data_IF_816143816805
#
_entry.id   IF_816143816805
#
_cell.length_a   1.000
_cell.length_b   1.000
_cell.length_c   1.000
_cell.angle_alpha   90.00
_cell.angle_beta   90.00
_cell.angle_gamma   90.00
#
_symmetry.space_group_name_H-M   'P 1'
#
loop_
_entity.id
_entity.type
_entity.pdbx_description
1 polymer ?
#
# COMPACT_ATOMS: atom_id res chain seq x y z
N UNK A 1 17.20 -12.70 0.49
CA UNK A 1 18.44 -13.72 0.43
C UNK A 1 19.09 -13.02 1.75
N UNK A 2 19.40 -13.24 3.05
CA UNK A 2 20.42 -13.23 4.00
C UNK A 2 21.57 -12.89 3.37
N UNK A 3 22.82 -13.11 2.51
CA UNK A 3 23.51 -12.63 1.96
C UNK A 3 23.64 -11.64 1.01
N UNK A 4 22.38 -10.71 1.16
CA UNK A 4 22.78 -9.45 0.77
C UNK A 4 22.90 -8.10 1.76
N UNK A 5 22.51 -9.28 2.82
CA UNK A 5 22.44 -8.34 3.91
C UNK A 5 23.99 -7.97 4.71
N UNK A 6 24.87 -9.44 4.16
CA UNK A 6 26.27 -9.67 4.70
C UNK A 6 26.86 -9.11 3.57
N UNK A 7 26.83 -8.73 2.26
CA UNK A 7 27.38 -8.06 0.88
C UNK A 7 27.55 -6.71 1.80
N UNK A 8 25.85 -6.17 2.30
CA UNK A 8 25.97 -4.55 2.18
C UNK A 8 26.82 -4.62 3.75
N UNK A 9 27.28 -5.11 4.69
CA UNK A 9 27.56 -5.04 5.91
C UNK A 9 29.39 -5.18 5.19
N UNK A 10 29.31 -5.81 4.90
CA UNK A 10 30.69 -6.15 4.86
C UNK A 10 31.76 -4.93 3.63
N UNK A 11 31.12 -4.41 2.35
CA UNK A 11 31.40 -3.82 1.45
C UNK A 11 30.89 -2.29 2.14
N UNK A 12 30.16 -1.94 2.84
CA UNK A 12 30.29 -0.83 3.56
C UNK A 12 30.12 -0.11 4.62
N UNK A 13 30.90 -1.47 5.54
CA UNK A 13 31.11 -1.40 7.10
C UNK A 13 29.73 -1.02 7.54
N UNK A 14 28.77 -1.43 7.14
CA UNK A 14 27.30 -1.28 7.84
C UNK A 14 26.86 -2.44 8.76
N UNK A 15 26.97 -1.88 10.28
CA UNK A 15 26.91 -2.72 11.41
C UNK A 15 25.16 -2.89 11.86
N UNK A 16 24.19 -2.18 10.71
CA UNK A 16 22.91 -2.33 10.49
C UNK A 16 22.23 -3.30 10.06
N UNK A 17 23.11 -3.45 8.47
CA UNK A 17 23.14 -4.45 7.73
C UNK A 17 23.93 -6.03 8.23
N UNK A 18 24.55 -6.29 8.92
CA UNK A 18 25.31 -7.17 9.81
C UNK A 18 24.55 -7.62 10.63
N UNK A 19 23.44 -6.55 11.64
CA UNK A 19 22.83 -7.17 12.74
C UNK A 19 21.37 -7.63 11.64
N UNK A 20 20.95 -6.99 11.11
CA UNK A 20 19.50 -7.54 10.14
C UNK A 20 19.78 -9.08 9.72
N UNK A 21 21.21 -8.96 8.73
CA UNK A 21 21.46 -10.42 8.60
C UNK A 21 21.70 -11.43 9.72
N UNK A 22 22.39 -11.10 10.71
CA UNK A 22 22.36 -12.03 11.59
C UNK A 22 21.03 -12.09 12.64
N UNK A 23 20.42 -11.66 12.51
CA UNK A 23 18.92 -11.41 13.31
C UNK A 23 17.95 -12.97 12.56
N UNK A 24 18.21 -12.41 10.85
CA UNK A 24 17.58 -13.36 10.13
C UNK A 24 17.97 -14.56 10.21
N UNK A 25 19.37 -15.15 9.78
CA UNK A 25 19.63 -16.45 9.84
C UNK A 25 19.50 -16.99 11.70
N UNK A 26 19.34 -16.14 12.87
CA UNK A 26 18.81 -16.89 13.98
C UNK A 26 17.70 -17.12 14.49
N UNK A 27 16.63 -16.15 13.92
CA UNK A 27 15.15 -16.31 14.11
C UNK A 27 14.23 -17.04 12.59
N UNK A 28 15.08 -16.97 11.14
CA UNK A 28 14.17 -17.42 10.64
C UNK A 28 14.76 -18.74 9.78
N UNK A 29 15.72 -18.39 9.40
CA UNK A 29 16.33 -19.37 8.80
C UNK A 29 16.97 -20.89 9.66
N UNK A 30 17.41 -20.78 10.63
CA UNK A 30 17.17 -21.67 11.86
C UNK A 30 15.54 -22.70 11.66
N UNK A 31 14.63 -22.23 11.77
CA UNK A 31 13.51 -22.74 12.07
C UNK A 31 13.34 -23.12 10.36
N UNK A 32 13.44 -22.51 9.41
CA UNK A 32 13.23 -23.00 8.14
C UNK A 32 14.32 -24.17 7.68
N UNK A 33 15.39 -24.04 8.18
CA UNK A 33 16.33 -25.62 7.93
C UNK A 33 15.75 -26.61 8.60
N UNK A 34 15.00 -26.01 10.28
CA UNK A 34 14.58 -27.62 10.40
C UNK A 34 13.04 -27.65 9.76
N UNK A 35 12.55 -26.95 9.31
CA UNK A 35 11.35 -27.76 8.58
C UNK A 35 11.50 -27.96 7.40
N UNK A 36 12.65 -27.49 6.63
CA UNK A 36 12.70 -28.34 5.24
C UNK A 36 13.03 -29.73 5.07
N UNK A 37 12.02 -30.16 4.17
CA UNK A 37 12.09 -31.66 3.57
C UNK A 37 13.22 -31.88 2.68
N UNK A 38 13.95 -30.76 2.36
CA UNK A 38 14.95 -30.90 1.36
C UNK A 38 16.60 -30.84 2.70
N UNK A 39 17.01 -32.14 3.17
CA UNK A 39 18.04 -32.27 3.43
C UNK A 39 19.52 -32.27 2.90
N UNK A 40 20.72 -31.56 3.80
CA UNK A 40 20.53 -30.47 4.45
C UNK A 40 19.90 -29.83 5.20
N UNK A 41 19.05 -29.06 4.30
CA UNK A 41 18.40 -27.90 4.64
C UNK A 41 19.18 -26.72 3.89
N UNK A 42 20.00 -26.79 3.59
CA UNK A 42 20.68 -25.50 3.26
C UNK A 42 20.08 -24.92 1.66
N UNK A 43 20.01 -24.12 1.81
CA UNK A 43 19.69 -22.80 0.79
C UNK A 43 20.88 -22.59 -0.18
N UNK A 44 20.09 -22.73 -1.60
CA UNK A 44 21.31 -22.29 -2.77
C UNK A 44 22.49 -21.04 -2.43
N UNK A 45 21.88 -19.80 -1.44
CA UNK A 45 22.40 -19.10 -1.32
C UNK A 45 23.62 -18.85 -0.08
N UNK A 46 23.58 -19.79 0.61
CA UNK A 46 24.07 -20.22 2.17
C UNK A 46 25.47 -19.95 1.53
N UNK A 47 26.15 -20.52 0.08
CA UNK A 47 27.52 -20.12 -0.01
C UNK A 47 27.66 -18.62 -0.11
N UNK A 48 27.14 -17.80 -0.60
CA UNK A 48 27.54 -16.21 -0.81
C UNK A 48 27.22 -15.75 0.76
N UNK A 49 26.56 -16.08 1.71
CA UNK A 49 26.44 -15.90 3.56
C UNK A 49 27.93 -15.89 4.05
N UNK A 50 28.59 -17.04 3.13
CA UNK A 50 29.82 -17.31 4.11
C UNK A 50 30.71 -16.86 3.27
N UNK A 51 30.62 -16.51 2.10
CA UNK A 51 31.87 -15.84 1.30
C UNK A 51 32.00 -14.24 1.38
N UNK A 52 30.40 -13.76 1.71
CA UNK A 52 30.36 -12.10 2.15
C UNK A 52 30.32 -11.75 3.94
N UNK A 53 30.32 -12.74 4.45
CA UNK A 53 30.25 -12.37 6.09
C UNK A 53 31.19 -12.09 6.69
N UNK A 54 31.05 -10.71 6.74
CA UNK A 54 32.48 -10.32 7.74
C UNK A 54 32.56 -10.01 9.07
N UNK A 55 33.22 -10.94 10.01
CA UNK A 55 33.20 -10.54 11.33
C UNK A 55 33.63 -9.71 12.18
N UNK A 56 34.83 -8.81 11.36
CA UNK A 56 34.82 -7.83 11.85
C UNK A 56 34.16 -6.75 11.68
N UNK A 57 32.87 -7.05 10.85
CA UNK A 57 31.73 -5.82 10.72
C UNK A 57 30.79 -5.79 12.11
N UNK A 58 31.12 -4.92 12.97
CA UNK A 58 30.49 -5.09 14.55
C UNK A 58 29.06 -4.74 14.13
N UNK A 59 27.91 -5.09 14.70
CA UNK A 59 26.97 -5.15 14.86
C UNK A 59 26.06 -3.60 15.90
N UNK A 60 25.27 -2.79 14.92
CA UNK A 60 25.28 -1.82 15.42
C UNK A 60 23.47 -1.50 15.54
N UNK A 61 22.78 -1.00 16.72
CA UNK A 61 21.03 -1.13 16.97
C UNK A 61 20.78 0.26 15.60
N UNK A 62 19.51 -0.14 15.39
CA UNK A 62 18.31 0.29 14.56
C UNK A 62 17.89 2.24 15.24
N UNK A 63 18.17 2.13 16.28
CA UNK A 63 17.57 3.41 16.98
C UNK A 63 17.56 4.67 16.61
N UNK A 64 19.08 4.67 15.53
CA UNK A 64 18.99 6.04 14.99
C UNK A 64 18.82 5.94 13.47
N UNK A 65 18.22 5.01 13.36
CA UNK A 65 17.52 4.71 11.59
C UNK A 65 16.30 5.88 11.80
N UNK A 66 16.06 6.24 10.61
CA UNK A 66 15.15 7.52 10.13
C UNK A 66 13.41 6.72 10.43
N UNK A 67 12.56 6.84 11.09
CA UNK A 67 11.19 6.24 11.30
C UNK A 67 10.67 6.14 10.16
N UNK A 68 10.65 7.04 9.07
CA UNK A 68 10.23 7.27 7.88
C UNK A 68 11.29 6.77 6.73
N UNK A 69 10.82 6.42 5.77
CA UNK A 69 11.55 6.48 4.41
C UNK A 69 10.62 6.53 3.24
N UNK A 70 10.62 7.51 2.09
CA UNK A 70 10.34 6.81 0.78
C UNK A 70 11.51 6.75 -0.10
N UNK A 71 10.73 5.68 -0.70
CA UNK A 71 11.30 5.08 -1.84
C UNK A 71 11.16 5.56 -3.09
N UNK A 72 11.26 6.74 -3.81
CA UNK A 72 10.69 7.51 -5.01
C UNK A 72 11.00 6.64 -5.94
N UNK A 73 11.77 5.54 -6.26
CA UNK A 73 11.92 4.87 -7.46
C UNK A 73 10.57 3.82 -7.45
N UNK A 74 9.93 3.45 -6.67
CA UNK A 74 8.69 2.33 -6.34
C UNK A 74 7.66 3.21 -5.83
N UNK A 75 7.97 4.10 -5.71
CA UNK A 75 6.77 4.80 -5.00
C UNK A 75 5.96 4.55 -3.83
N UNK A 76 7.04 4.22 -2.98
CA UNK A 76 7.04 3.31 -1.40
C UNK A 76 7.43 3.92 -0.35
N UNK A 77 6.43 4.63 0.71
CA UNK A 77 5.72 5.12 1.57
C UNK A 77 6.02 4.05 2.65
N UNK A 78 7.60 3.62 3.75
CA UNK A 78 7.76 3.35 5.09
C UNK A 78 7.57 3.84 5.86
N UNK A 79 6.57 3.76 6.82
CA UNK A 79 6.74 4.59 8.25
C UNK A 79 6.73 3.70 9.55
N UNK A 80 7.01 3.95 10.81
CA UNK A 80 7.45 3.22 11.78
C UNK A 80 7.27 4.00 13.06
N UNK A 81 6.84 3.20 14.06
CA UNK A 81 6.55 4.38 15.94
C UNK A 81 7.52 3.92 16.31
N UNK A 82 8.88 2.81 16.12
CA UNK A 82 9.95 2.87 16.83
C UNK A 82 10.27 1.72 15.90
N UNK A 83 11.85 1.16 16.44
CA UNK A 83 12.53 0.31 15.98
C UNK A 83 12.26 -1.24 16.95
N UNK A 84 11.53 -0.91 18.17
CA UNK A 84 11.29 -2.13 18.78
C UNK A 84 10.19 -2.66 18.34
N UNK A 85 10.20 -3.95 19.01
CA UNK A 85 9.58 -5.31 18.48
C UNK A 85 7.78 -4.71 18.52
N UNK A 86 7.67 -4.44 19.41
CA UNK A 86 6.57 -3.52 19.53
C UNK A 86 5.69 -2.70 18.47
N UNK A 87 6.56 -2.33 17.85
CA UNK A 87 6.18 -0.93 16.94
C UNK A 87 4.91 -1.41 15.94
N UNK A 88 4.25 -0.06 15.66
CA UNK A 88 3.45 0.08 14.29
C UNK A 88 4.27 0.08 13.38
N UNK A 89 3.75 -0.22 12.18
CA UNK A 89 4.45 -0.66 11.06
C UNK A 89 3.37 -0.17 9.63
N UNK A 90 3.46 0.79 9.39
CA UNK A 90 3.07 1.23 7.85
C UNK A 90 3.39 1.11 6.85
N UNK A 91 3.04 0.96 5.45
CA UNK A 91 3.42 1.15 4.44
C UNK A 91 2.28 1.36 3.27
N UNK A 92 2.44 2.49 2.01
CA UNK A 92 1.43 2.42 1.13
C UNK A 92 2.72 2.70 -0.19
N UNK A 93 1.98 2.28 -1.38
CA UNK A 93 2.56 1.96 -2.69
C UNK A 93 1.97 2.48 -3.93
N UNK A 94 2.36 3.46 -4.15
CA UNK A 94 1.88 4.27 -5.79
C UNK A 94 3.27 4.32 -6.86
N UNK A 95 3.12 3.59 -7.70
CA UNK A 95 3.83 3.33 -9.10
C UNK A 95 4.36 2.12 -9.70
N UNK A 96 4.85 3.02 -10.87
CA UNK A 96 4.87 1.54 -11.92
C UNK A 96 5.62 0.31 -12.08
N UNK A 97 5.12 -0.55 -12.82
CA UNK A 97 5.71 -1.60 -12.18
C UNK A 97 7.29 -1.96 -12.46
N UNK A 98 7.63 -2.54 -11.39
CA UNK A 98 9.47 -2.96 -11.79
C UNK A 98 9.85 -1.18 -10.94
N UNK A 99 9.14 -0.74 -10.65
CA UNK A 99 9.85 1.11 -10.00
C UNK A 99 9.90 2.24 -11.60
N UNK A 100 10.23 3.32 -11.51
CA UNK A 100 9.77 4.24 -12.30
C UNK A 100 10.65 4.25 -13.24
N UNK A 101 12.27 3.70 -13.04
CA UNK A 101 13.60 3.75 -13.57
C UNK A 101 13.42 2.82 -14.24
N UNK A 102 13.24 1.34 -13.81
CA UNK A 102 13.26 0.47 -14.74
C UNK A 102 12.13 0.52 -15.81
N UNK A 103 10.57 1.04 -15.51
CA UNK A 103 9.82 1.29 -16.39
C UNK A 103 10.26 1.71 -17.68
N UNK A 104 10.80 3.06 -17.21
CA UNK A 104 11.44 4.02 -18.69
C UNK A 104 12.73 3.24 -19.16
N UNK A 105 13.19 2.69 -18.56
CA UNK A 105 14.82 2.18 -19.23
C UNK A 105 14.05 0.37 -20.40
N UNK A 106 13.02 -0.25 -19.78
CA UNK A 106 12.40 -0.95 -20.03
C UNK A 106 11.70 -1.01 -21.85
N UNK A 107 10.74 0.47 -21.77
CA UNK A 107 10.23 1.16 -22.72
C UNK A 107 11.12 1.36 -23.59
N UNK A 108 12.13 2.44 -23.28
CA UNK A 108 12.92 2.58 -23.99
C UNK A 108 14.01 1.05 -25.07
N UNK A 109 14.19 0.44 -24.53
CA UNK A 109 15.26 -0.64 -24.92
C UNK A 109 14.24 -0.89 -25.78
N UNK A 110 12.92 -1.58 -25.66
CA UNK A 110 11.49 -2.02 -26.34
C UNK A 110 11.48 -1.32 -27.87
N UNK A 111 11.51 0.18 -27.62
CA UNK A 111 11.41 1.24 -28.62
C UNK A 111 12.88 0.79 -29.57
N UNK A 112 13.90 1.11 -29.04
CA UNK A 112 14.90 0.97 -29.97
C UNK A 112 15.46 -0.25 -30.01
N UNK A 113 15.30 -0.93 -29.52
CA UNK A 113 16.03 -2.59 -30.01
C UNK A 113 14.93 -3.32 -30.22
N UNK A 114 13.61 -3.37 -30.11
CA UNK A 114 12.59 -4.59 -30.23
C UNK A 114 12.55 -5.31 -29.37
N UNK A 115 13.23 -5.16 -27.97
CA UNK A 115 13.62 -6.26 -26.80
C UNK A 115 12.46 -5.92 -25.81
N UNK A 116 11.42 -7.13 -25.79
CA UNK A 116 10.47 -6.75 -24.64
C UNK A 116 11.39 -7.34 -22.98
N UNK A 117 11.57 -6.51 -22.22
CA UNK A 117 12.07 -6.95 -20.97
C UNK A 117 10.72 -7.11 -19.91
N UNK A 118 9.86 -6.47 -20.34
CA UNK A 118 8.18 -6.57 -19.15
C UNK A 118 7.78 -8.24 -18.90
N UNK A 119 8.67 -8.98 -18.49
CA UNK A 119 8.06 -10.01 -17.52
C UNK A 119 7.58 -10.02 -16.26
N UNK A 120 5.90 -8.79 -16.43
CA UNK A 120 5.46 -8.85 -15.16
C UNK A 120 4.76 -9.22 -14.31
N UNK A 121 5.42 -10.78 -14.23
CA UNK A 121 4.79 -11.68 -13.86
C UNK A 121 4.49 -12.14 -12.01
N UNK A 122 5.94 -11.28 -11.51
CA UNK A 122 5.66 -11.01 -9.95
C UNK A 122 5.34 -10.04 -9.88
N UNK A 123 3.97 -8.83 -10.18
CA UNK A 123 3.58 -7.58 -10.11
C UNK A 123 2.20 -7.66 -9.72
N UNK A 124 2.16 -6.81 -8.73
CA UNK A 124 0.39 -7.63 -8.17
C UNK A 124 -0.17 -6.02 -8.51
N UNK A 125 -1.80 -5.99 -8.59
CA UNK A 125 -2.54 -4.93 -9.04
C UNK A 125 -2.93 -4.32 -7.74
N UNK A 126 -1.75 -3.51 -6.77
CA UNK A 126 -1.42 -2.90 -5.86
C UNK A 126 -1.27 -1.81 -5.45
N UNK A 127 -1.50 -0.61 -6.74
CA UNK A 127 -1.50 0.38 -6.51
C UNK A 127 -2.13 1.31 -5.56
N UNK A 128 -1.64 2.49 -4.76
CA UNK A 128 -2.49 2.89 -3.42
C UNK A 128 -3.07 1.87 -2.35
N UNK A 129 -2.28 0.52 -2.25
CA UNK A 129 -2.25 -0.10 -1.59
C UNK A 129 -1.69 -0.01 -0.10
N UNK A 130 -2.30 -0.30 0.91
CA UNK A 130 -1.35 -0.17 1.99
C UNK A 130 -1.86 -1.45 3.15
N UNK A 131 -0.21 -1.53 3.92
CA UNK A 131 -0.07 -2.48 4.89
C UNK A 131 0.23 -1.86 6.44
N UNK A 132 -0.57 -2.52 7.31
CA UNK A 132 -0.29 -1.79 8.48
C UNK A 132 0.15 -3.37 9.49
N UNK A 133 0.64 -2.79 10.36
CA UNK A 133 0.98 -4.35 11.71
C UNK A 133 1.16 -3.34 13.06
N UNK A 134 1.09 -3.77 14.14
CA UNK A 134 1.16 -3.66 15.30
C UNK A 134 2.03 -4.87 15.90
N UNK A 135 3.41 -4.66 16.98
CA UNK A 135 3.23 -5.20 17.82
C UNK A 135 3.32 -7.01 16.97
N UNK A 136 3.87 -6.95 15.64
CA UNK A 136 4.10 -8.36 15.07
C UNK A 136 2.72 -9.11 14.76
N UNK A 137 1.12 -7.96 14.64
CA UNK A 137 0.68 -8.59 14.27
C UNK A 137 -0.14 -7.71 13.16
N UNK A 138 -0.68 -8.48 11.74
CA UNK A 138 -1.30 -7.58 11.06
C UNK A 138 -2.33 -7.39 11.24
N UNK A 139 -2.80 -5.99 10.58
CA UNK A 139 -4.04 -5.61 10.58
C UNK A 139 -4.86 -6.05 9.24
N UNK A 140 -3.62 -5.31 8.70
CA UNK A 140 -4.29 -5.54 6.87
C UNK A 140 -3.19 -6.84 6.36
N UNK A 141 -3.93 -7.54 5.68
CA UNK A 141 -3.82 -8.71 4.71
C UNK A 141 -4.05 -8.79 3.35
N UNK A 142 -2.79 -9.55 3.03
CA UNK A 142 -3.41 -9.68 1.60
C UNK A 142 -3.31 -10.91 0.99
N UNK A 143 -3.53 -11.44 -0.21
CA UNK A 143 -3.27 -12.74 -1.07
C UNK A 143 -2.11 -13.51 -1.00
N UNK A 144 -0.86 -12.58 -0.72
CA UNK A 144 0.16 -12.48 -0.90
C UNK A 144 0.80 -12.90 -2.53
N UNK A 145 1.83 -14.18 -2.57
CA UNK A 145 2.15 -14.42 -3.89
C UNK A 145 0.88 -15.55 -4.42
N UNK A 146 0.13 -15.24 -5.33
CA UNK A 146 -1.11 -16.29 -5.36
C UNK A 146 -1.22 -16.50 -6.70
N UNK A 147 -1.63 -17.23 -7.42
CA UNK A 147 -2.03 -17.02 -9.24
C UNK A 147 -3.01 -16.15 -9.63
N UNK A 148 -3.65 -16.01 -8.51
CA UNK A 148 -4.92 -15.39 -8.85
C UNK A 148 -4.86 -13.83 -8.04
N UNK A 149 -3.74 -13.04 -9.02
CA UNK A 149 -3.54 -11.37 -8.72
C UNK A 149 -4.84 -10.89 -8.81
N UNK A 150 -5.46 -10.71 -7.90
CA UNK A 150 -7.38 -9.74 -8.06
C UNK A 150 -6.97 -8.32 -7.63
N UNK A 151 -7.55 -7.39 -7.76
CA UNK A 151 -7.40 -6.12 -7.36
C UNK A 151 -7.88 -6.31 -6.15
N UNK A 152 -8.93 -7.03 -5.48
CA UNK A 152 -9.95 -6.58 -4.38
C UNK A 152 -9.19 -7.51 -3.36
N UNK A 153 -8.05 -8.21 -3.58
CA UNK A 153 -7.23 -8.79 -2.48
C UNK A 153 -6.16 -7.80 -2.14
N UNK A 154 -6.46 -6.42 -2.56
CA UNK A 154 -5.45 -5.64 -1.93
C UNK A 154 -6.22 -4.41 -1.64
N UNK A 155 -5.66 -3.98 -0.56
CA UNK A 155 -6.35 -2.02 0.24
C UNK A 155 -6.35 -1.20 -1.07
N UNK A 156 -6.99 -1.47 -2.21
CA UNK A 156 -7.00 -0.39 -3.64
C UNK A 156 -8.43 0.39 -4.15
N UNK A 157 -8.27 1.18 -4.36
CA UNK A 157 -9.58 2.11 -4.78
C UNK A 157 -9.73 1.30 -6.20
N UNK A 158 -11.15 0.58 -6.91
CA UNK A 158 -11.59 -0.05 -7.69
C UNK A 158 -13.01 1.27 -8.64
N UNK A 159 -13.20 0.93 -9.55
CA UNK A 159 -14.11 1.27 -10.27
C UNK A 159 -14.67 0.14 -10.96
N UNK A 160 -16.30 0.40 -11.05
CA UNK A 160 -17.19 -0.80 -11.12
C UNK A 160 -16.50 -2.41 -11.08
N UNK A 161 -16.09 -2.57 -10.03
CA UNK A 161 -15.40 -3.29 -9.56
C UNK A 161 -13.81 -3.95 -9.84
N UNK A 162 -13.55 -3.06 -10.54
CA UNK A 162 -12.24 -3.40 -11.52
C UNK A 162 -11.11 -2.21 -11.14
N UNK A 163 -10.05 -2.79 -11.51
CA UNK A 163 -9.06 -2.08 -11.17
C UNK A 163 -8.22 -1.97 -12.51
N UNK A 164 -8.26 -2.88 -13.25
CA UNK A 164 -8.18 -2.80 -15.17
C UNK A 164 -8.80 -3.61 -15.54
N UNK A 165 -8.72 -3.94 -17.21
CA UNK A 165 -9.60 -4.74 -18.12
C UNK A 165 -9.12 -6.11 -18.25
N UNK A 166 -8.05 -6.58 -17.05
CA UNK A 166 -7.29 -7.51 -17.34
C UNK A 166 -8.91 -8.91 -16.45
N UNK A 167 -8.91 -9.72 -17.47
CA UNK A 167 -9.81 -10.81 -17.47
C UNK A 167 -9.36 -11.62 -16.93
N UNK A 168 -8.18 -11.84 -17.67
CA UNK A 168 -7.24 -12.87 -16.88
C UNK A 168 -6.22 -12.44 -15.64
N UNK A 169 -5.88 -13.45 -14.60
CA UNK A 169 -5.50 -13.06 -13.59
C UNK A 169 -3.77 -13.21 -13.78
N UNK A 170 -3.04 -14.01 -14.59
CA UNK A 170 -1.86 -14.32 -14.47
C UNK A 170 -1.15 -13.00 -15.19
N UNK A 171 -1.93 -11.89 -15.91
CA UNK A 171 -1.18 -10.72 -16.83
C UNK A 171 -1.74 -9.50 -16.25
N UNK A 172 -2.30 -9.12 -15.49
CA UNK A 172 -2.94 -8.18 -15.24
C UNK A 172 -2.81 -5.93 -15.79
N UNK A 173 -0.99 -6.44 -15.61
CA UNK A 173 -0.32 -5.51 -16.45
C UNK A 173 -0.32 -5.65 -17.77
N UNK A 174 0.49 -7.06 -18.35
CA UNK A 174 0.58 -6.92 -19.41
C UNK A 174 -0.40 -6.91 -20.42
N UNK A 175 -1.34 -7.68 -20.29
CA UNK A 175 -2.82 -7.40 -20.97
C UNK A 175 -2.82 -6.09 -21.20
N UNK A 176 -3.14 -5.39 -20.25
CA UNK A 176 -3.55 -3.62 -20.64
C UNK A 176 -2.81 -2.85 -21.09
N UNK A 177 -1.60 -3.20 -20.81
CA UNK A 177 -0.38 -2.29 -21.65
C UNK A 177 -0.66 -2.68 -23.17
N UNK A 178 -0.56 -4.25 -23.63
CA UNK A 178 -0.63 -4.41 -24.79
C UNK A 178 -2.15 -4.10 -25.74
N UNK A 179 -3.47 -4.30 -24.43
CA UNK A 179 -4.43 -3.42 -24.72
C UNK A 179 -4.36 -1.93 -25.16
N UNK A 180 -3.94 -1.40 -24.16
CA UNK A 180 -3.97 0.35 -24.26
C UNK A 180 -3.02 0.74 -25.45
N UNK A 181 -2.17 0.17 -26.22
CA UNK A 181 -0.85 0.29 -27.19
C UNK A 181 -1.51 -0.50 -28.35
N UNK A 182 -2.57 -1.05 -28.53
CA UNK A 182 -3.12 -1.20 -29.63
C UNK A 182 -4.49 -0.37 -29.43
N UNK A 183 -5.57 0.66 -28.74
CA UNK A 183 -5.97 1.26 -28.44
C UNK A 183 -5.71 2.74 -28.69
N UNK A 184 -4.32 3.20 -28.42
CA UNK A 184 -4.01 4.15 -28.60
C UNK A 184 -2.58 4.65 -29.70
N UNK A 185 -2.13 3.55 -29.86
CA UNK A 185 -1.40 3.44 -31.25
C UNK A 185 -0.03 4.01 -30.78
N UNK A 186 0.21 5.48 -31.99
CA UNK A 186 1.10 6.10 -31.64
C UNK A 186 1.14 7.03 -30.69
N UNK A 187 -0.26 7.16 -29.92
CA UNK A 187 -0.31 7.98 -28.60
C UNK A 187 0.00 7.61 -27.39
N UNK A 188 -0.25 6.15 -27.45
CA UNK A 188 0.47 5.55 -26.39
C UNK A 188 1.94 5.86 -25.84
N UNK A 189 1.47 6.50 -24.43
CA UNK A 189 2.66 6.79 -23.66
C UNK A 189 3.01 5.48 -22.41
N UNK A 190 4.24 5.39 -22.48
CA UNK A 190 4.17 4.10 -20.77
C UNK A 190 4.34 4.84 -19.60
N UNK A 191 4.83 5.97 -20.01
CA UNK A 191 4.52 7.26 -18.62
C UNK A 191 3.12 7.53 -17.76
N UNK A 192 2.04 7.36 -19.23
CA UNK A 192 1.07 7.77 -18.64
C UNK A 192 0.08 6.68 -18.00
N UNK A 193 0.76 5.73 -18.17
CA UNK A 193 0.65 4.30 -17.35
C UNK A 193 0.92 3.88 -16.23
N UNK A 194 0.23 3.40 -15.43
CA UNK A 194 0.72 2.99 -13.88
C UNK A 194 0.37 4.20 -12.77
N UNK A 195 1.06 3.86 -11.57
CA UNK A 195 0.66 5.10 -10.74
C UNK A 195 2.03 5.98 -10.26
N UNK A 196 1.79 7.03 -9.55
CA UNK A 196 2.65 8.18 -9.51
C UNK A 196 2.89 8.72 -8.24
N UNK A 197 3.66 9.04 -7.18
CA UNK A 197 3.15 9.87 -6.21
C UNK A 197 3.43 11.25 -6.53
N UNK A 198 2.47 12.20 -6.22
CA UNK A 198 2.44 13.24 -6.69
C UNK A 198 2.82 14.55 -5.24
N UNK A 199 3.00 13.62 -4.19
CA UNK A 199 3.42 14.92 -2.78
C UNK A 199 3.75 13.48 -1.82
N UNK A 200 4.92 13.84 -1.39
CA UNK A 200 4.99 13.08 0.47
C UNK A 200 6.03 14.57 1.23
N UNK A 201 5.52 14.27 2.15
CA UNK A 201 6.03 15.34 3.07
C UNK A 201 5.84 14.58 4.75
N UNK A 202 7.30 14.47 5.28
CA UNK A 202 7.30 13.30 6.66
C UNK A 202 7.64 14.85 6.93
N UNK A 203 7.58 15.32 8.24
CA UNK A 203 7.93 16.60 9.18
C UNK A 203 7.19 16.20 10.64
N UNK A 204 8.20 15.85 11.62
CA UNK A 204 8.66 15.46 12.97
C UNK A 204 7.87 13.85 12.46
N UNK A 205 6.77 13.71 13.74
CA UNK A 205 5.79 12.61 13.26
C UNK A 205 4.93 12.76 12.20
N UNK A 206 4.13 13.86 11.61
CA UNK A 206 3.42 13.87 10.74
C UNK A 206 3.73 13.63 9.29
N UNK A 207 3.07 12.47 8.51
CA UNK A 207 3.36 12.30 7.68
C UNK A 207 2.28 12.24 6.63
N UNK A 208 2.78 13.21 4.92
CA UNK A 208 1.50 13.29 4.31
C UNK A 208 1.41 12.87 3.04
N UNK A 209 0.78 12.02 2.26
CA UNK A 209 1.47 10.76 0.96
C UNK A 209 0.15 11.13 -0.15
N UNK A 210 0.36 12.01 -1.36
CA UNK A 210 -0.64 11.44 -2.19
C UNK A 210 0.32 10.23 -3.42
N UNK A 211 -1.00 9.49 -3.90
CA UNK A 211 -0.68 8.46 -4.71
C UNK A 211 -1.99 8.85 -6.00
N UNK A 212 -0.97 8.82 -7.64
CA UNK A 212 -2.27 8.76 -8.44
C UNK A 212 -2.00 7.63 -9.40
N UNK A 213 -3.45 7.11 -9.50
CA UNK A 213 -3.58 5.93 -10.17
C UNK A 213 -4.60 5.93 -11.23
N UNK A 214 -5.13 6.97 -11.81
CA UNK A 214 -6.07 7.23 -12.83
C UNK A 214 -5.71 6.53 -14.23
N UNK A 215 -4.36 6.29 -14.38
CA UNK A 215 -3.17 5.73 -15.57
C UNK A 215 -3.58 4.73 -15.87
N UNK A 216 -3.92 3.58 -14.93
CA UNK A 216 -4.12 2.05 -14.72
C UNK A 216 -5.53 1.91 -15.27
N UNK A 217 -6.60 2.58 -15.17
CA UNK A 217 -7.51 2.31 -15.67
C UNK A 217 -7.74 2.36 -17.25
N UNK A 218 -8.66 1.52 -17.66
CA UNK A 218 -8.93 1.38 -19.22
C UNK A 218 -9.30 2.89 -19.86
N UNK A 219 -9.37 3.33 -20.86
CA UNK A 219 -9.72 4.52 -21.41
C UNK A 219 -10.62 4.73 -21.85
N UNK A 220 -11.53 3.28 -22.12
CA UNK A 220 -13.05 3.37 -21.97
C UNK A 220 -13.97 4.24 -21.19
N UNK A 221 -13.35 3.87 -19.57
CA UNK A 221 -13.98 4.62 -18.26
C UNK A 221 -13.96 5.74 -18.04
N UNK A 222 -13.10 6.68 -19.18
CA UNK A 222 -12.42 8.15 -18.89
C UNK A 222 -12.34 8.56 -17.66
N UNK A 223 -11.48 7.91 -16.78
CA UNK A 223 -11.53 8.52 -15.46
C UNK A 223 -10.13 9.57 -15.73
N UNK A 224 -10.26 10.40 -15.13
CA UNK A 224 -9.42 11.93 -15.02
C UNK A 224 -8.61 11.94 -13.70
N UNK A 225 -9.18 11.57 -12.65
CA UNK A 225 -8.45 11.21 -11.20
C UNK A 225 -9.01 9.79 -10.41
N UNK A 226 -7.75 9.06 -9.66
CA UNK A 226 -8.12 8.35 -8.89
C UNK A 226 -6.90 8.51 -8.18
N UNK A 227 -7.44 9.20 -6.90
CA UNK A 227 -6.16 9.46 -6.04
C UNK A 227 -6.65 8.75 -4.52
N UNK A 228 -5.49 8.77 -3.83
CA UNK A 228 -5.70 8.50 -2.23
C UNK A 228 -4.58 9.58 -1.54
N UNK A 229 -4.68 10.33 -0.80
CA UNK A 229 -4.48 11.12 0.23
C UNK A 229 -4.02 10.43 1.73
N UNK A 230 -2.90 10.06 2.01
CA UNK A 230 -2.66 9.84 3.54
C UNK A 230 -2.03 10.47 4.38
N UNK A 231 -2.70 10.67 5.61
CA UNK A 231 -2.55 11.79 6.75
C UNK A 231 -1.98 10.78 7.91
N UNK A 232 -1.29 10.57 8.71
CA UNK A 232 -0.99 10.19 9.52
C UNK A 232 0.43 10.68 10.87
N UNK A 233 0.18 11.16 12.01
CA UNK A 233 1.19 11.55 12.95
C UNK A 233 1.28 10.13 14.01
N UNK A 234 2.80 10.20 14.08
CA UNK A 234 3.59 9.12 14.66
C UNK A 234 2.39 7.67 14.31
N UNK A 235 1.56 7.41 13.44
CA UNK A 235 1.49 6.28 13.56
C UNK A 235 0.25 6.00 14.33
N UNK A 236 -0.41 7.33 15.33
CA UNK A 236 -1.50 6.95 16.13
C UNK A 236 -2.70 7.04 15.80
N UNK A 237 -3.18 7.35 14.26
CA UNK A 237 -3.86 6.82 13.56
C UNK A 237 -3.36 7.06 11.94
N UNK A 238 -4.31 6.67 11.31
CA UNK A 238 -4.26 7.60 9.72
C UNK A 238 -5.68 7.10 9.15
N UNK A 239 -5.54 8.73 8.14
CA UNK A 239 -6.64 9.07 7.75
C UNK A 239 -6.17 8.91 6.14
N UNK A 240 -7.43 8.44 5.22
CA UNK A 240 -7.31 8.45 3.85
C UNK A 240 -8.52 9.28 3.33
N UNK A 241 -8.00 10.06 2.49
CA UNK A 241 -9.23 10.88 1.02
C UNK A 241 -8.87 9.90 -0.02
N UNK A 242 -9.90 9.45 -0.27
CA UNK A 242 -9.81 8.92 -1.97
C UNK A 242 -10.75 9.46 -2.54
N UNK A 243 -10.12 9.61 -3.65
CA UNK A 243 -10.73 11.12 -4.58
C UNK A 243 -11.00 10.10 -5.83
N UNK A 244 -12.60 10.42 -6.68
CA UNK A 244 -12.61 9.89 -8.06
C UNK A 244 -13.17 11.00 -8.96
N UNK A 245 -12.78 11.24 -9.78
CA UNK A 245 -13.28 12.50 -10.49
C UNK A 245 -13.28 11.10 -12.47
N UNK A 246 -14.42 11.29 -13.26
CA UNK A 246 -14.58 10.59 -14.64
C UNK A 246 -15.06 11.61 -15.67
N UNK A 247 -15.20 11.32 -16.72
CA UNK A 247 -16.49 12.12 -17.60
C UNK A 247 -17.74 10.85 -17.84
N UNK A 248 -17.90 9.81 -17.26
CA UNK A 248 -18.95 8.97 -17.06
C UNK A 248 -19.08 8.36 -15.65
N UNK A 249 -19.98 7.98 -15.51
CA UNK A 249 -20.48 7.70 -14.15
C UNK A 249 -20.38 6.26 -14.34
N UNK A 250 -19.66 5.98 -12.56
CA UNK A 250 -19.00 4.84 -12.34
C UNK A 250 -19.71 4.22 -10.82
N UNK A 251 -19.42 3.20 -10.28
CA UNK A 251 -19.81 2.83 -8.88
C UNK A 251 -18.67 2.55 -8.86
N UNK A 252 -17.73 3.49 -7.59
CA UNK A 252 -16.33 3.58 -7.10
C UNK A 252 -16.55 2.79 -5.58
N UNK A 253 -15.17 2.37 -5.65
CA UNK A 253 -15.55 1.44 -3.85
C UNK A 253 -13.86 1.87 -3.41
N UNK A 254 -14.14 2.01 -2.04
CA UNK A 254 -12.75 1.65 -1.42
C UNK A 254 -12.65 -0.08 -0.22
N UNK A 255 -11.87 -0.17 -0.75
CA UNK A 255 -11.55 -2.20 -0.09
C UNK A 255 -10.47 -1.63 1.21
N UNK A 256 -11.03 -2.62 2.18
CA UNK A 256 -10.03 -3.00 3.16
C UNK A 256 -10.36 -4.30 3.48
N UNK A 257 -9.09 -5.05 3.51
CA UNK A 257 -8.55 -6.14 3.45
C UNK A 257 -7.95 -6.58 4.61
N UNK A 258 -8.74 -7.19 5.61
CA UNK A 258 -7.80 -7.69 7.36
C UNK A 258 -7.80 -8.97 7.55
N UNK A 259 -6.71 -8.79 8.62
CA UNK A 259 -6.80 -10.25 9.25
C UNK A 259 -7.57 -10.59 10.24
N UNK A 260 -7.85 -9.23 11.18
CA UNK A 260 -8.57 -9.54 12.29
C UNK A 260 -10.75 -9.19 11.58
N UNK A 261 -11.19 -10.01 12.43
CA UNK A 261 -12.65 -9.54 11.57
C UNK A 261 -13.12 -8.83 12.08
N UNK A 262 -13.82 -7.86 11.31
CA UNK A 262 -14.66 -6.56 11.33
C UNK A 262 -15.69 -7.13 12.57
N UNK A 263 -16.28 -6.38 13.50
CA UNK A 263 -16.79 -5.66 13.96
C UNK A 263 -17.82 -4.47 14.30
N UNK A 264 -19.54 -4.91 13.96
CA UNK A 264 -20.12 -3.48 13.35
C UNK A 264 -20.42 -3.15 14.37
N UNK A 265 -20.16 -1.56 14.60
CA UNK A 265 -20.72 -0.59 15.89
C UNK A 265 -21.74 0.42 15.66
N UNK A 266 -22.27 1.03 16.17
CA UNK A 266 -23.03 2.66 16.11
C UNK A 266 -22.44 3.05 14.42
N UNK A 267 -21.16 3.36 14.60
CA UNK A 267 -20.50 4.26 14.10
C UNK A 267 -19.33 3.52 13.31
N UNK A 268 -19.26 2.64 12.19
CA UNK A 268 -18.49 2.27 11.60
C UNK A 268 -18.05 0.65 12.25
N UNK A 269 -16.67 0.08 12.32
CA UNK A 269 -16.64 -1.02 12.94
C UNK A 269 -15.44 -0.74 13.29
N UNK A 270 -15.10 -1.84 14.55
CA UNK A 270 -14.32 -1.96 15.18
C UNK A 270 -13.58 -3.55 15.31
N UNK A 271 -12.09 -3.20 15.17
CA UNK A 271 -11.50 -4.15 14.78
C UNK A 271 -10.53 -4.90 16.07
N UNK A 272 -10.72 -6.15 16.65
CA UNK A 272 -10.32 -6.60 17.82
C UNK A 272 -8.59 -7.11 17.11
N UNK A 273 -7.60 -6.49 17.88
CA UNK A 273 -6.32 -6.70 17.93
C UNK A 273 -5.72 -6.62 19.60
N UNK A 274 -4.93 -7.44 19.56
CA UNK A 274 -3.99 -7.86 20.70
C UNK A 274 -3.25 -6.90 21.66
N UNK A 275 -2.86 -5.61 20.15
CA UNK A 275 -2.20 -4.74 20.14
C UNK A 275 -2.98 -3.86 20.86
N UNK A 276 -4.46 -3.47 20.79
CA UNK A 276 -5.29 -2.37 21.21
C UNK A 276 -5.76 -2.54 19.48
N UNK A 277 -7.31 -2.17 20.11
CA UNK A 277 -8.18 -2.32 18.83
C UNK A 277 -8.79 -1.29 17.86
N UNK A 278 -8.32 -1.15 16.52
CA UNK A 278 -8.61 -0.32 15.61
C UNK A 278 -10.27 -0.11 15.42
N UNK A 279 -10.44 1.13 15.49
CA UNK A 279 -11.77 1.55 15.25
C UNK A 279 -11.85 2.47 13.72
N UNK A 280 -12.58 1.98 12.75
CA UNK A 280 -12.57 2.12 11.56
C UNK A 280 -13.76 2.97 11.24
N UNK A 281 -13.86 4.20 10.46
CA UNK A 281 -15.36 4.64 10.22
C UNK A 281 -14.93 5.22 8.58
N UNK A 282 -15.82 5.11 7.58
CA UNK A 282 -16.39 6.05 6.24
C UNK A 282 -16.78 7.30 6.72
N UNK A 283 -16.60 7.91 5.79
CA UNK A 283 -17.92 9.08 5.23
C UNK A 283 -16.99 9.17 3.76
N UNK A 284 -18.60 9.80 2.95
CA UNK A 284 -18.56 10.03 1.66
C UNK A 284 -19.19 11.10 1.26
N UNK A 285 -19.13 11.83 0.42
CA UNK A 285 -19.73 12.55 -0.65
C UNK A 285 -20.88 12.78 -1.26
N UNK A 286 -21.25 11.34 -1.31
CA UNK A 286 -22.02 10.60 -2.14
C UNK A 286 -22.72 9.35 -0.90
N UNK A 287 -23.92 9.02 -1.26
CA UNK A 287 -24.59 7.82 -0.10
C UNK A 287 -23.91 6.71 -0.91
N UNK A 288 -23.41 5.96 0.55
CA UNK A 288 -22.61 4.51 0.35
C UNK A 288 -23.08 3.20 0.81
N UNK A 289 -22.77 1.95 0.47
CA UNK A 289 -23.14 0.68 1.19
C UNK A 289 -22.23 0.26 1.15
N UNK A 290 -21.95 -0.39 2.45
CA UNK A 290 -20.86 -1.41 3.37
C UNK A 290 -21.50 -3.04 2.96
N UNK A 291 -20.53 -3.52 2.41
CA UNK A 291 -20.53 -4.83 2.17
C UNK A 291 -19.59 -5.61 2.91
N UNK A 292 -19.84 -6.79 3.66
CA UNK A 292 -18.45 -7.47 4.56
C UNK A 292 -18.53 -8.63 3.80
N UNK A 293 -17.53 -9.20 3.26
CA UNK A 293 -17.09 -10.87 3.19
C UNK A 293 -16.08 -11.46 2.91
N UNK A 294 -15.74 -12.47 3.20
CA UNK A 294 -14.52 -13.69 3.01
C UNK A 294 -14.03 -13.76 1.73
N UNK A 295 -12.86 -13.53 1.70
CA UNK A 295 -12.11 -14.10 0.78
C UNK A 295 -11.42 -15.20 0.97
N UNK A 296 -11.43 -16.67 0.57
CA UNK A 296 -10.52 -17.49 0.57
C UNK A 296 -9.12 -17.39 -0.18
N UNK A 297 -7.83 -17.52 0.78
CA UNK A 297 -6.47 -17.23 0.20
C UNK A 297 -6.17 -18.57 0.06
N UNK A 298 -5.52 -19.28 -0.80
CA UNK A 298 -4.74 -20.36 -1.28
C UNK A 298 -3.62 -20.41 -1.15
N UNK A 299 -2.73 -20.39 -0.35
CA UNK A 299 -1.48 -20.20 -0.55
C UNK A 299 -0.78 -21.54 -1.24
N UNK A 300 -0.06 -21.04 -2.22
CA UNK A 300 0.81 -21.76 -3.36
C UNK A 300 1.93 -22.31 -3.08
N UNK A 301 2.21 -22.06 -2.16
CA UNK A 301 4.10 -22.67 -1.50
C UNK A 301 3.91 -24.10 -0.94
N UNK A 302 2.81 -24.80 -0.93
CA UNK A 302 2.64 -25.97 -0.54
C UNK A 302 2.37 -27.29 -1.59
N UNK A 303 2.65 -26.94 -2.95
CA UNK A 303 2.44 -27.74 -4.21
C UNK A 303 2.20 -29.23 -3.84
N UNK A 304 3.00 -30.21 -2.94
CA UNK A 304 2.91 -31.21 -2.74
C UNK A 304 1.84 -31.95 -1.99
N UNK A 305 0.79 -31.41 -1.51
CA UNK A 305 -0.05 -31.94 -0.85
C UNK A 305 -1.54 -31.23 -0.42
N UNK A 306 -2.05 -31.43 -1.69
CA UNK A 306 -3.38 -30.48 -2.05
C UNK A 306 -4.44 -30.48 -1.17
N UNK A 307 -4.46 -31.86 -0.46
CA UNK A 307 -5.32 -31.38 0.96
C UNK A 307 -4.95 -31.00 2.17
N UNK A 308 -3.51 -30.32 2.00
CA UNK A 308 -3.07 -29.41 3.14
C UNK A 308 -2.75 -27.86 2.45
N UNK A 309 -3.64 -27.40 2.01
CA UNK A 309 -3.19 -26.19 1.72
C UNK A 309 -3.47 -25.34 2.89
N UNK A 310 -2.79 -24.27 3.11
CA UNK A 310 -3.65 -23.11 4.27
C UNK A 310 -3.84 -22.94 3.74
N UNK A 311 -5.31 -22.36 3.78
CA UNK A 311 -6.45 -21.43 3.72
C UNK A 311 -6.50 -20.36 4.84
N UNK A 312 -6.60 -19.61 4.91
CA UNK A 312 -6.20 -18.19 5.20
C UNK A 312 -7.49 -17.57 4.65
N UNK A 313 -8.56 -17.43 5.52
CA UNK A 313 -9.02 -16.15 5.21
C UNK A 313 -9.15 -14.37 5.53
N UNK A 314 -9.30 -13.90 4.39
CA UNK A 314 -9.76 -12.52 4.52
C UNK A 314 -10.96 -11.68 4.94
N UNK A 315 -10.84 -10.97 5.74
CA UNK A 315 -11.69 -10.11 5.79
C UNK A 315 -11.60 -9.13 5.03
N UNK A 316 -13.06 -8.67 4.58
CA UNK A 316 -13.27 -7.25 3.03
C UNK A 316 -14.44 -6.42 4.00
N UNK A 317 -13.81 -5.71 4.12
CA UNK A 317 -15.37 -4.62 3.71
C UNK A 317 -15.11 -3.87 2.70
N UNK A 318 -16.39 -4.05 1.76
CA UNK A 318 -16.19 -3.10 0.04
C UNK A 318 -17.11 -1.73 0.54
N UNK A 319 -16.90 -0.73 0.70
CA UNK A 319 -17.57 0.48 0.64
C UNK A 319 -18.03 1.26 -0.72
N UNK A 320 -19.01 0.83 -1.11
CA UNK A 320 -19.43 1.01 -2.48
C UNK A 320 -20.47 2.38 -2.79
N UNK A 321 -19.78 3.20 -3.62
CA UNK A 321 -21.28 3.72 -4.48
C UNK A 321 -22.37 3.11 -4.55
N UNK A 322 -24.01 3.69 -3.77
CA UNK A 322 -25.05 3.19 -3.85
C UNK A 322 -25.75 3.78 -5.65
N UNK A 323 -25.10 4.74 -6.40
CA UNK A 323 -25.64 5.04 -7.60
C UNK A 323 -24.14 5.58 -8.49
N UNK A 324 -24.15 5.31 -9.59
CA UNK A 324 -23.10 5.86 -10.81
C UNK A 324 -22.87 7.41 -10.29
N UNK A 325 -21.60 7.56 -10.24
CA UNK A 325 -21.21 9.14 -9.83
C UNK A 325 -20.25 9.41 -10.58
N UNK A 326 -20.33 10.71 -11.40
CA UNK A 326 -19.11 11.27 -12.14
C UNK A 326 -18.02 11.55 -11.27
N UNK A 327 -18.51 11.65 -9.51
CA UNK A 327 -17.29 12.19 -8.92
C UNK A 327 -17.92 11.57 -7.44
N UNK A 328 -16.68 11.17 -6.58
CA UNK A 328 -16.76 10.93 -5.36
C UNK A 328 -16.03 11.41 -4.27
N UNK A 329 -15.84 11.44 -3.45
CA UNK A 329 -15.22 11.80 -2.16
C UNK A 329 -15.39 10.50 -1.07
N UNK A 330 -14.14 9.62 -0.68
CA UNK A 330 -13.98 8.84 0.78
C UNK A 330 -13.12 8.99 1.29
N UNK A 331 -13.94 9.07 2.66
CA UNK A 331 -12.66 9.70 4.04
C UNK A 331 -12.29 8.55 4.62
N UNK A 332 -11.46 7.63 4.49
CA UNK A 332 -11.68 6.56 5.62
C UNK A 332 -10.73 6.88 7.30
N UNK A 333 -10.92 6.51 8.22
CA UNK A 333 -10.42 7.44 9.01
C UNK A 333 -10.26 5.35 10.14
N UNK A 334 -8.98 5.47 10.41
CA UNK A 334 -8.69 4.41 11.40
C UNK A 334 -7.88 5.35 12.68
N UNK A 335 -8.57 4.79 13.66
CA UNK A 335 -8.09 5.27 15.09
C UNK A 335 -7.94 4.02 16.24
N UNK A 336 -7.05 4.38 16.69
CA UNK A 336 -6.86 2.85 18.12
C UNK A 336 -8.03 3.15 19.22
N UNK A 337 -8.95 2.33 19.87
CA UNK A 337 -9.89 2.37 20.79
C UNK A 337 -8.48 2.55 22.03
N UNK A 338 -9.53 3.35 22.73
CA UNK A 338 -8.66 3.85 24.17
C UNK A 338 -8.13 5.48 23.51
N UNK A 339 -8.04 5.84 22.39
CA UNK A 339 -7.40 6.95 21.87
C UNK A 339 -8.32 7.94 22.30
N UNK A 340 -8.41 9.03 22.98
CA UNK A 340 -9.55 10.05 22.53
C UNK A 340 -9.80 11.04 21.52
N UNK A 341 -9.49 9.85 20.82
CA UNK A 341 -9.95 10.33 19.13
C UNK A 341 -11.24 10.42 18.70
N UNK A 342 -11.36 11.74 18.28
CA UNK A 342 -12.74 12.01 17.59
C UNK A 342 -12.77 12.28 16.35
N UNK A 343 -14.10 12.24 15.23
CA UNK A 343 -13.96 12.22 14.54
C UNK A 343 -15.37 12.03 13.82
N UNK A 344 -15.26 13.23 13.06
CA UNK A 344 -16.60 13.82 12.58
C UNK A 344 -16.20 14.65 11.02
N UNK A 345 -17.19 14.32 10.02
CA UNK A 345 -17.12 14.70 8.75
C UNK A 345 -18.49 15.90 8.57
N UNK A 346 -18.18 16.87 8.21
CA UNK A 346 -19.15 17.97 8.14
C UNK A 346 -19.08 18.40 6.66
N UNK A 347 -20.01 19.04 5.91
CA UNK A 347 -20.02 19.86 4.91
C UNK A 347 -18.61 19.37 3.84
N UNK A 348 -18.35 18.22 3.49
CA UNK A 348 -17.22 17.85 2.67
C UNK A 348 -15.61 17.87 3.12
N UNK A 349 -15.60 18.12 4.64
CA UNK A 349 -14.71 18.44 5.13
C UNK A 349 -14.58 17.17 6.79
N UNK A 350 -13.20 16.88 6.87
CA UNK A 350 -13.13 15.34 7.48
C UNK A 350 -12.39 16.23 9.06
N UNK A 351 -12.95 16.29 10.02
CA UNK A 351 -11.84 16.49 11.20
C UNK A 351 -11.95 15.23 12.17
N UNK A 352 -10.78 15.48 12.35
CA UNK A 352 -10.09 14.25 13.27
C UNK A 352 -9.49 15.39 14.74
N UNK A 353 -9.63 14.98 16.12
CA UNK A 353 -9.28 16.03 17.25
C UNK A 353 -8.45 14.59 17.57
N UNK A 354 -7.23 14.67 18.06
CA UNK A 354 -6.01 13.80 18.21
C UNK A 354 -5.07 14.63 18.71
N UNK A 355 -4.64 13.83 20.42
CA UNK A 355 -3.53 14.48 20.97
C UNK A 355 -3.37 15.96 21.16
N UNK A 356 -4.46 16.51 21.35
CA UNK A 356 -4.49 18.23 21.31
C UNK A 356 -4.56 18.90 20.09
N UNK A 357 -4.32 18.11 18.84
CA UNK A 357 -4.03 18.73 17.94
C UNK A 357 -5.59 18.15 17.31
N UNK A 358 -6.11 18.98 16.42
CA UNK A 358 -6.96 19.47 14.96
C UNK A 358 -6.71 19.26 13.84
N UNK A 359 -7.12 18.43 13.29
CA UNK A 359 -6.50 17.55 11.49
C UNK A 359 -7.59 18.00 10.84
N UNK A 360 -7.83 19.17 9.60
CA UNK A 360 -8.77 19.07 9.02
C UNK A 360 -8.40 19.29 7.37
N UNK A 361 -8.74 18.10 6.96
CA UNK A 361 -9.04 17.56 5.72
C UNK A 361 -9.80 17.79 4.55
N UNK A 362 -9.81 18.88 3.42
CA UNK A 362 -10.87 18.82 2.97
C UNK A 362 -10.35 18.59 1.55
N UNK A 363 -11.20 18.18 0.46
CA UNK A 363 -11.21 18.43 -0.68
C UNK A 363 -11.80 19.32 -1.80
N UNK A 364 -11.09 19.71 -2.42
CA UNK A 364 -11.90 20.66 -3.84
C UNK A 364 -12.52 19.99 -4.58
N UNK A 365 -13.10 21.07 -5.45
CA UNK A 365 -13.86 20.60 -6.68
C UNK A 365 -12.74 20.27 -7.67
N UNK A 366 -12.75 19.11 -8.68
CA UNK A 366 -11.33 18.91 -10.19
C UNK A 366 -11.04 19.72 -10.91
N UNK A 367 -10.04 20.28 -10.57
CA UNK A 367 -8.98 21.27 -11.33
C UNK A 367 -8.91 20.70 -12.48
N UNK A 368 -9.72 20.37 -13.70
CA UNK A 368 -9.15 20.35 -15.19
C UNK A 368 -7.88 20.84 -16.10
N UNK A 369 -7.26 22.24 -15.20
CA UNK A 369 -5.98 22.82 -15.64
C UNK A 369 -4.83 22.39 -14.82
N UNK A 370 -5.30 21.78 -13.91
CA UNK A 370 -4.22 21.07 -13.22
C UNK A 370 -4.24 19.10 -13.43
N UNK A 371 -5.52 18.63 -13.36
CA UNK A 371 -5.77 17.37 -13.49
C UNK A 371 -6.01 16.47 -12.19
N UNK A 372 -6.15 17.21 -11.45
CA UNK A 372 -6.38 17.25 -10.14
C UNK A 372 -7.77 17.66 -9.14
N UNK A 373 -8.06 17.23 -8.23
CA UNK A 373 -8.42 18.29 -7.13
C UNK A 373 -7.65 18.52 -6.04
N UNK A 374 -7.50 19.47 -5.29
CA UNK A 374 -7.07 19.98 -4.71
C UNK A 374 -7.50 19.89 -3.47
N UNK A 375 -5.67 19.37 -2.39
CA UNK A 375 -6.31 18.93 -0.82
C UNK A 375 -5.95 19.43 0.20
N UNK A 376 -6.29 20.18 0.90
CA UNK A 376 -5.95 20.74 1.85
C UNK A 376 -5.98 20.20 3.00
N UNK A 377 -4.80 20.09 4.17
CA UNK A 377 -4.36 19.60 5.30
C UNK A 377 -4.20 20.93 6.49
N UNK A 378 -4.81 21.27 7.30
CA UNK A 378 -4.56 22.36 8.05
C UNK A 378 -4.62 21.41 9.85
N UNK A 379 -4.00 21.65 10.12
CA UNK A 379 -3.47 21.20 11.73
C UNK A 379 -2.93 22.05 12.53
N UNK A 380 -4.29 22.93 13.54
CA UNK A 380 -4.15 23.53 14.51
C UNK A 380 -4.19 22.83 16.03
N UNK A 381 -3.52 23.68 16.95
CA UNK A 381 -3.57 23.05 18.20
C UNK A 381 -3.73 24.36 19.05
N UNK A 382 -4.56 24.31 20.11
CA UNK A 382 -5.06 25.13 20.89
C UNK A 382 -5.80 26.61 20.60
N UNK A 383 -6.34 26.38 19.00
CA UNK A 383 -6.96 26.92 18.23
C UNK A 383 -5.99 28.04 17.62
N UNK A 384 -4.36 27.59 17.43
CA UNK A 384 -3.74 28.55 16.38
C UNK A 384 -3.26 26.96 15.69
N UNK A 385 -3.16 27.42 14.26
CA UNK A 385 -2.56 27.07 13.41
C UNK A 385 -0.72 26.95 13.35
N UNK A 386 -1.01 25.47 13.25
CA UNK A 386 0.65 25.03 13.14
C UNK A 386 1.11 24.80 11.86
N UNK A 387 0.55 23.84 11.13
CA UNK A 387 0.81 23.91 9.59
C UNK A 387 -0.55 23.93 8.49
N UNK A 388 0.15 23.98 7.73
CA UNK A 388 -0.99 24.07 6.50
C UNK A 388 -0.14 23.09 5.34
N UNK A 389 -0.85 22.42 4.59
CA UNK A 389 -0.56 21.56 3.59
C UNK A 389 -1.56 21.93 2.46
N UNK A 390 -1.14 22.27 1.38
CA UNK A 390 -1.89 22.11 -0.40
C UNK A 390 -1.12 20.70 -0.96
N UNK A 391 -1.66 19.81 -1.22
CA UNK A 391 -1.41 18.56 -1.76
C UNK A 391 -2.08 18.56 -3.01
#
# INVERSE_FOLDING_TARGET
>A
PVCVYYKVAAEYRNGHAQKLGNMVVKEFLAQEAANSKVKPGILPEAIFEFLWYDPSVEEREFDDLPLARYFEDLGLLALRSSWQRDARVFSIKCGAPGGAKQWREGWKILQDEGIDLFSLSHHHPDNLSYIFASGGEYFTCEDGYNRNLMPDNHNVLLVDGRYTDAQDVNDVYMTSVEQRQKEEGKDFSPESYGGFVSCVKVEGNLAVYRGETAGVYPRHMQMQEVSRVLVTDGLGFWLFADIFNSQKSHIYSVICNTDPLPCPQEKGYRYPMETGDIRYQVFSSAPTETRQYEQQVVSVMTTQEQDKLCRTCIHTLSTDSQTPQTSQVFFECFTFAGSEAKVCCQQGMLHLEWNGNVYKLTVGEYDAGVGRSPVRLRVTRDGAETAEYSL
#
